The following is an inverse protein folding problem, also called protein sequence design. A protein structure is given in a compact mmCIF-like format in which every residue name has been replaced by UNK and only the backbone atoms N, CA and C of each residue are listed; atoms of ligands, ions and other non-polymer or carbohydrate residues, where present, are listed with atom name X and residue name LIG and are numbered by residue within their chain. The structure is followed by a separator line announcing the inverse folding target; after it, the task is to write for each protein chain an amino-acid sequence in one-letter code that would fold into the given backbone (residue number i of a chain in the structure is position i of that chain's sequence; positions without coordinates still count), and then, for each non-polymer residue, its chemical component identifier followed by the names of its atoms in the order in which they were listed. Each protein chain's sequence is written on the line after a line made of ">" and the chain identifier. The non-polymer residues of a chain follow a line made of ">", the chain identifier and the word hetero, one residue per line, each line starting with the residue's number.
data_IF_248989414813
#
_entry.id   IF_248989414813
#
_cell.length_a   1.000
_cell.length_b   1.000
_cell.length_c   1.000
_cell.angle_alpha   90.00
_cell.angle_beta   90.00
_cell.angle_gamma   90.00
#
_symmetry.space_group_name_H-M   'P 1'
#
loop_
_entity.id
_entity.type
_entity.pdbx_description
1 polymer ?
#
# COMPACT_ATOMS: atom_id res chain seq x y z
N UNK A 1 12.09 -15.54 -1.17
CA UNK A 1 12.77 -15.62 -2.59
C UNK A 1 13.99 -14.05 -2.36
N UNK A 2 14.95 -13.83 -2.82
CA UNK A 2 15.93 -12.57 -2.85
C UNK A 2 14.77 -11.14 -2.67
N UNK A 3 15.62 -10.36 -2.19
CA UNK A 3 14.87 -9.04 -2.12
C UNK A 3 15.20 -8.24 -3.85
N UNK A 4 15.95 -8.52 -4.76
CA UNK A 4 16.17 -8.24 -5.91
C UNK A 4 15.17 -9.01 -6.94
N UNK A 5 14.90 -10.35 -6.27
CA UNK A 5 14.32 -10.82 -7.07
C UNK A 5 12.81 -10.73 -6.97
N UNK A 6 12.47 -10.46 -5.56
CA UNK A 6 11.26 -9.73 -5.22
C UNK A 6 10.44 -8.10 -6.29
N UNK A 7 11.68 -7.74 -6.12
CA UNK A 7 11.58 -5.86 -6.65
C UNK A 7 11.42 -5.85 -8.24
N UNK A 8 11.64 -7.04 -9.54
CA UNK A 8 11.95 -7.56 -10.81
C UNK A 8 10.11 -8.04 -10.67
N UNK A 9 10.27 -9.04 -9.53
CA UNK A 9 8.61 -9.85 -10.03
C UNK A 9 7.54 -8.91 -9.64
N UNK A 10 7.25 -8.00 -8.67
CA UNK A 10 5.84 -7.11 -8.41
C UNK A 10 6.17 -5.98 -9.66
N UNK A 11 7.23 -5.38 -10.10
CA UNK A 11 6.95 -4.35 -11.47
C UNK A 11 7.01 -4.90 -12.29
N UNK A 12 6.88 -6.50 -12.54
CA UNK A 12 6.52 -7.23 -14.18
C UNK A 12 5.60 -7.49 -13.95
N UNK A 13 4.27 -7.74 -12.79
CA UNK A 13 3.26 -7.99 -12.30
C UNK A 13 2.63 -6.82 -12.82
N UNK A 14 3.25 -5.56 -12.24
CA UNK A 14 2.80 -4.34 -12.64
C UNK A 14 2.38 -3.70 -13.57
N UNK A 15 3.48 -3.38 -14.47
CA UNK A 15 3.53 -3.06 -15.84
C UNK A 15 2.55 -3.43 -16.90
N UNK A 16 1.69 -4.01 -16.89
CA UNK A 16 0.71 -4.36 -17.97
C UNK A 16 -0.39 -3.93 -17.34
N UNK A 17 -0.70 -3.82 -16.05
CA UNK A 17 -1.80 -2.67 -15.21
C UNK A 17 -1.66 -1.32 -15.44
N UNK A 18 -0.39 -1.05 -14.94
CA UNK A 18 -0.20 0.38 -15.44
C UNK A 18 -0.41 1.32 -16.66
N UNK A 19 -0.67 0.23 -17.85
CA UNK A 19 -0.74 1.32 -19.22
C UNK A 19 -2.00 1.91 -18.97
N UNK A 20 -1.55 3.12 -19.90
CA UNK A 20 -2.71 4.68 -19.95
C UNK A 20 -2.52 5.27 -18.73
N UNK A 21 -2.07 4.87 -17.76
CA UNK A 21 -2.16 5.22 -16.49
C UNK A 21 -0.67 6.87 -16.32
N UNK A 22 -1.08 7.25 -15.19
CA UNK A 22 0.23 8.19 -15.28
C UNK A 22 1.69 7.87 -15.11
N UNK A 23 1.60 6.23 -14.69
CA UNK A 23 3.10 6.15 -14.47
C UNK A 23 3.24 5.09 -16.00
N UNK A 24 2.75 5.18 -16.67
CA UNK A 24 2.67 4.96 -18.54
C UNK A 24 4.08 5.80 -18.93
N UNK A 25 4.88 5.32 -19.91
CA UNK A 25 5.89 6.02 -20.30
C UNK A 25 5.09 7.40 -21.53
N UNK A 26 4.39 6.25 -21.96
CA UNK A 26 3.33 6.80 -23.24
C UNK A 26 2.37 8.02 -22.56
N UNK A 27 1.96 8.33 -21.21
CA UNK A 27 1.31 9.17 -20.94
C UNK A 27 1.67 10.47 -20.85
N UNK A 28 1.15 11.25 -22.04
CA UNK A 28 0.78 12.86 -21.99
C UNK A 28 0.76 13.91 -20.78
N UNK A 29 0.66 14.20 -19.69
CA UNK A 29 -0.57 15.41 -19.19
C UNK A 29 0.30 15.90 -18.15
N UNK A 30 0.07 17.34 -17.82
CA UNK A 30 0.82 17.93 -16.55
C UNK A 30 0.30 17.39 -15.45
N UNK A 31 0.60 18.03 -14.41
CA UNK A 31 0.57 18.22 -13.07
C UNK A 31 -1.25 18.52 -12.90
N UNK A 32 -1.80 19.31 -13.71
CA UNK A 32 -3.08 19.60 -13.54
C UNK A 32 -4.14 18.11 -14.21
N UNK A 33 -3.64 17.28 -14.91
CA UNK A 33 -3.77 16.28 -15.76
C UNK A 33 -4.17 14.99 -14.73
N UNK A 34 -3.37 14.89 -13.90
CA UNK A 34 -2.91 13.95 -13.13
C UNK A 34 -3.84 14.08 -12.33
N UNK A 35 -3.88 15.26 -11.47
CA UNK A 35 -4.95 15.61 -10.71
C UNK A 35 -6.23 15.36 -11.06
N UNK A 36 -6.80 15.44 -12.27
CA UNK A 36 -7.93 14.97 -12.82
C UNK A 36 -8.20 13.48 -12.65
N UNK A 37 -6.95 13.05 -13.16
CA UNK A 37 -7.08 12.12 -13.32
C UNK A 37 -7.23 11.40 -12.19
N UNK A 38 -6.92 11.44 -10.76
CA UNK A 38 -6.72 10.73 -9.49
C UNK A 38 -8.28 10.68 -8.84
N UNK A 39 -8.71 12.23 -9.38
CA UNK A 39 -9.95 12.65 -9.25
C UNK A 39 -11.05 11.38 -9.51
N UNK A 40 -10.57 11.54 -10.62
CA UNK A 40 -11.90 10.53 -11.51
C UNK A 40 -11.37 8.97 -11.17
N UNK A 41 -10.43 8.56 -10.95
CA UNK A 41 -10.10 7.26 -10.81
C UNK A 41 -11.11 6.34 -10.40
N UNK A 42 -11.13 5.31 -11.23
CA UNK A 42 -11.84 3.97 -10.64
C UNK A 42 -11.31 2.64 -11.05
N UNK A 43 -10.92 2.09 -10.38
CA UNK A 43 -10.69 0.39 -10.84
C UNK A 43 -11.14 -0.05 -11.63
N UNK A 44 -10.61 -1.19 -11.79
CA UNK A 44 -11.06 -2.49 -13.16
C UNK A 44 -12.51 -2.71 -13.12
N UNK A 45 -13.26 -2.51 -12.17
CA UNK A 45 -14.85 -2.86 -11.59
C UNK A 45 -15.68 -1.38 -11.28
N UNK A 46 -15.02 -0.47 -11.70
CA UNK A 46 -15.84 0.61 -11.53
C UNK A 46 -15.44 1.20 -9.95
N UNK A 47 -15.28 0.44 -8.80
CA UNK A 47 -15.16 0.80 -7.75
C UNK A 47 -14.22 2.27 -7.17
N UNK A 48 -14.42 3.31 -6.06
CA UNK A 48 -13.43 4.17 -5.65
C UNK A 48 -13.71 3.86 -4.17
N UNK A 49 -12.37 3.77 -4.02
CA UNK A 49 -12.31 4.15 -2.37
C UNK A 49 -12.10 5.45 -1.72
N UNK A 50 -11.86 5.75 -0.49
CA UNK A 50 -11.65 6.72 0.54
C UNK A 50 -9.97 6.84 0.12
N UNK A 51 -9.07 5.80 0.16
CA UNK A 51 -7.39 5.45 0.32
C UNK A 51 -6.95 6.29 -0.89
N UNK A 52 -8.23 5.86 -2.14
CA UNK A 52 -6.97 6.32 -3.18
C UNK A 52 -6.97 7.40 -4.02
N UNK A 53 -7.45 8.47 -3.54
CA UNK A 53 -6.75 9.61 -4.09
C UNK A 53 -5.45 10.03 -3.32
N UNK A 54 -5.24 9.78 -1.55
CA UNK A 54 -4.07 9.59 -0.93
C UNK A 54 -2.83 9.02 -1.26
N UNK A 55 -3.10 7.46 -1.78
CA UNK A 55 -2.43 6.60 -2.19
C UNK A 55 -1.90 7.06 -3.18
N UNK A 56 -2.65 7.26 -4.29
CA UNK A 56 -2.20 7.78 -5.47
C UNK A 56 -1.83 8.54 -5.94
N UNK A 57 -1.87 9.81 -5.12
CA UNK A 57 -0.69 11.23 -5.08
C UNK A 57 0.75 10.41 -4.44
N UNK A 58 0.63 9.55 -3.17
CA UNK A 58 2.03 9.63 -2.97
C UNK A 58 2.66 8.72 -3.79
N UNK A 59 2.46 7.24 -4.83
CA UNK A 59 2.62 6.58 -5.60
C UNK A 59 3.65 7.36 -6.35
N UNK A 60 2.73 8.58 -7.35
CA UNK A 60 2.48 9.42 -8.32
C UNK A 60 3.92 10.44 -7.90
N UNK A 61 4.18 11.00 -6.69
CA UNK A 61 5.23 11.53 -6.28
C UNK A 61 6.48 11.62 -6.56
N UNK A 62 6.44 10.14 -5.66
CA UNK A 62 7.62 9.24 -5.59
C UNK A 62 7.99 8.78 -6.50
N UNK A 63 7.57 8.29 -7.97
CA UNK A 63 7.65 7.65 -8.88
C UNK A 63 8.15 8.74 -10.29
N UNK A 64 7.30 9.97 -9.88
CA UNK A 64 7.63 10.69 -11.03
C UNK A 64 8.42 12.21 -10.44
N UNK A 65 9.16 12.00 -9.32
CA UNK A 65 10.37 12.82 -8.77
C UNK A 65 10.19 14.84 -8.45
N UNK A 66 9.21 14.68 -8.19
CA UNK A 66 9.21 16.19 -7.47
C UNK A 66 7.26 16.86 -7.49
N UNK A 67 6.52 17.92 -7.01
CA UNK A 67 5.79 18.33 -6.97
C UNK A 67 4.71 18.16 -7.59
N UNK A 68 4.68 17.29 -8.50
CA UNK A 68 3.57 16.84 -9.70
C UNK A 68 2.63 16.20 -9.09
N UNK A 69 2.53 15.77 -7.65
CA UNK A 69 1.27 16.11 -7.07
C UNK A 69 0.26 17.08 -6.80
N UNK A 70 -0.80 17.29 -7.10
CA UNK A 70 -2.03 18.48 -7.51
C UNK A 70 -2.06 19.18 -5.89
N UNK A 71 -1.95 20.24 -6.33
CA UNK A 71 -2.28 21.65 -5.26
C UNK A 71 -4.06 21.02 -5.40
N UNK A 72 -3.98 20.36 -3.55
CA UNK A 72 -5.71 20.67 -3.05
C UNK A 72 -5.52 19.04 -3.14
N UNK A 73 -5.07 18.35 -1.71
CA UNK A 73 -5.34 17.10 -1.84
C UNK A 73 -6.99 17.48 -0.80
N UNK A 74 -7.77 16.12 -1.53
CA UNK A 74 -9.09 16.43 -0.39
C UNK A 74 -9.28 16.18 0.85
N UNK A 75 -9.59 17.17 1.95
CA UNK A 75 -9.06 17.01 3.20
C UNK A 75 -9.91 15.87 3.56
N UNK A 76 -9.41 15.13 4.39
CA UNK A 76 -9.55 14.03 5.31
C UNK A 76 -10.56 14.31 6.27
N UNK A 77 -11.89 14.21 6.15
CA UNK A 77 -12.77 14.47 7.15
C UNK A 77 -12.30 13.54 8.17
N UNK A 78 -12.91 14.23 9.94
CA UNK A 78 -12.28 13.51 10.93
C UNK A 78 -13.18 11.98 11.40
N UNK A 79 -14.94 12.10 10.46
CA UNK A 79 -15.48 11.44 10.59
C UNK A 79 -14.88 9.89 9.83
N UNK A 80 -14.20 9.99 8.97
CA UNK A 80 -13.37 9.55 7.74
C UNK A 80 -12.07 8.25 8.65
N UNK A 81 -11.28 9.53 8.89
CA UNK A 81 -10.05 9.23 9.80
C UNK A 81 -10.43 8.33 11.03
N UNK A 82 -11.95 8.21 11.98
CA UNK A 82 -12.32 7.55 13.26
C UNK A 82 -13.00 5.92 12.30
N UNK A 83 -13.57 5.99 10.83
CA UNK A 83 -14.14 4.77 10.48
C UNK A 83 -12.82 3.86 9.76
N UNK A 84 -11.87 4.79 9.20
CA UNK A 84 -10.88 3.76 8.29
C UNK A 84 -9.16 4.71 8.75
N UNK A 85 -8.61 4.55 10.21
CA UNK A 85 -7.41 4.99 10.40
C UNK A 85 -6.00 4.98 10.06
N UNK A 86 -5.72 4.10 9.00
CA UNK A 86 -5.28 3.82 7.91
C UNK A 86 -5.56 4.92 6.87
N UNK A 87 -5.80 6.06 6.93
CA UNK A 87 -6.54 7.08 5.80
C UNK A 87 -5.75 8.27 6.46
N UNK A 88 -5.64 8.11 7.81
CA UNK A 88 -4.61 9.58 8.34
C UNK A 88 -3.04 9.68 7.72
N UNK A 89 -2.72 7.96 7.88
CA UNK A 89 -1.22 7.47 7.21
C UNK A 89 -1.29 8.07 5.80
N UNK A 90 -2.27 7.41 5.00
CA UNK A 90 -2.26 7.73 3.51
C UNK A 90 -2.08 9.49 3.29
N UNK A 91 -2.86 10.15 3.83
CA UNK A 91 -3.25 11.41 3.95
C UNK A 91 -1.57 12.39 4.14
N UNK A 92 -1.28 11.61 5.22
CA UNK A 92 0.10 12.60 5.50
C UNK A 92 1.11 12.01 4.93
N UNK A 93 1.31 10.96 4.41
CA UNK A 93 2.33 10.69 3.45
C UNK A 93 2.09 11.12 1.97
N UNK A 94 0.61 11.05 1.28
CA UNK A 94 0.09 12.21 0.37
C UNK A 94 1.17 13.73 0.33
N UNK A 95 0.19 14.18 1.72
CA UNK A 95 0.99 15.27 1.62
C UNK A 95 2.27 15.87 2.22
N UNK A 96 3.16 14.67 2.02
CA UNK A 96 5.05 15.04 2.94
C UNK A 96 4.56 15.36 4.08
N UNK A 97 3.58 15.20 5.31
CA UNK A 97 3.93 15.31 6.24
C UNK A 97 4.49 14.57 7.17
N UNK A 98 5.44 15.36 8.39
CA UNK A 98 5.87 14.41 9.07
C UNK A 98 5.04 14.51 10.45
N UNK A 99 4.79 13.26 10.52
CA UNK A 99 3.93 12.59 11.66
C UNK A 99 4.43 11.61 12.31
N UNK A 100 3.37 11.61 13.99
CA UNK A 100 4.35 10.28 14.77
C UNK A 100 2.90 9.42 14.00
N UNK A 101 2.92 8.18 13.42
CA UNK A 101 2.41 6.70 13.69
C UNK A 101 1.85 6.83 14.91
N UNK A 102 0.66 6.72 15.36
CA UNK A 102 -0.14 6.45 16.80
C UNK A 102 -1.02 4.80 16.63
N UNK A 103 -0.59 4.54 17.52
CA UNK A 103 -1.12 2.52 17.91
C UNK A 103 -2.23 3.13 18.84
N UNK A 104 -2.76 2.07 18.58
CA UNK A 104 -4.02 2.00 19.73
C UNK A 104 -3.14 0.49 20.74
N UNK A 105 -2.19 -0.07 20.27
CA UNK A 105 -1.65 -1.15 21.38
C UNK A 105 -0.31 -1.11 20.78
N UNK A 106 0.53 -1.05 21.83
CA UNK A 106 2.12 -1.51 21.21
C UNK A 106 2.16 -2.60 20.86
N UNK A 107 1.51 -4.03 20.39
CA UNK A 107 1.99 -4.79 20.15
C UNK A 107 0.38 -5.64 19.54
N UNK A 108 0.41 -6.48 18.36
CA UNK A 108 -0.23 -7.27 17.88
C UNK A 108 -1.10 -6.68 16.65
N UNK A 109 -2.50 -6.49 16.17
CA UNK A 109 -2.95 -5.63 15.07
C UNK A 109 -2.73 -4.56 15.45
N UNK A 110 -2.81 -3.82 14.55
CA UNK A 110 -2.70 -2.25 14.35
C UNK A 110 -3.92 -1.09 14.89
N UNK A 111 -5.12 -1.82 14.31
CA UNK A 111 -6.20 -1.51 14.04
C UNK A 111 -7.21 -2.45 14.70
N UNK A 112 -7.11 -2.92 16.34
CA UNK A 112 -7.95 -3.95 16.76
C UNK A 112 -9.14 -3.39 17.05
N UNK A 113 -9.77 -2.27 17.35
CA UNK A 113 -10.82 -1.54 17.38
C UNK A 113 -11.84 -1.64 15.65
N UNK A 114 -11.45 -2.38 14.86
CA UNK A 114 -12.00 -2.67 13.75
C UNK A 114 -12.30 -4.07 13.68
N UNK A 115 -12.14 -5.12 14.53
CA UNK A 115 -11.93 -6.45 14.48
C UNK A 115 -13.57 -6.98 14.87
N UNK A 116 -14.34 -5.92 15.19
CA UNK A 116 -16.22 -6.27 14.86
C UNK A 116 -16.77 -5.78 13.55
N UNK A 117 -16.35 -5.14 12.77
CA UNK A 117 -16.23 -5.43 11.47
C UNK A 117 -16.24 -6.60 10.98
N UNK A 118 -16.27 -6.93 9.43
CA UNK A 118 -16.60 -8.55 8.65
C UNK A 118 -14.90 -8.56 8.55
N UNK A 119 -14.68 -9.53 8.46
CA UNK A 119 -13.10 -10.10 8.19
C UNK A 119 -12.24 -9.38 7.33
N UNK A 120 -13.10 -9.78 5.67
CA UNK A 120 -13.08 -8.74 4.97
C UNK A 120 -12.40 -7.61 4.65
N UNK A 121 -13.15 -6.86 5.66
CA UNK A 121 -12.86 -5.23 5.79
C UNK A 121 -12.09 -4.88 6.71
N UNK A 122 -11.97 -5.37 8.11
CA UNK A 122 -10.67 -5.18 8.72
C UNK A 122 -9.44 -5.57 8.51
N UNK A 123 -9.16 -7.16 7.62
CA UNK A 123 -7.97 -7.47 6.55
C UNK A 123 -7.41 -6.31 5.99
N UNK A 124 -8.14 -6.11 5.17
CA UNK A 124 -7.61 -4.81 4.34
C UNK A 124 -7.58 -3.60 4.76
N UNK A 125 -8.02 -3.31 6.09
CA UNK A 125 -7.47 -2.16 6.80
C UNK A 125 -6.13 -2.79 6.84
N UNK A 126 -6.31 -3.37 7.72
CA UNK A 126 -4.64 -4.05 8.69
C UNK A 126 -3.47 -3.91 7.84
N UNK A 127 -4.05 -3.95 6.12
CA UNK A 127 -3.11 -5.03 5.19
C UNK A 127 -2.11 -3.25 4.54
N UNK A 128 -3.81 -2.14 4.75
CA UNK A 128 -3.59 -1.06 4.31
C UNK A 128 -2.30 -0.31 4.97
N UNK A 129 -2.71 -0.14 5.89
CA UNK A 129 -2.38 0.60 7.06
C UNK A 129 -0.64 -0.36 7.72
N UNK A 130 -0.46 -1.10 7.15
CA UNK A 130 0.74 -1.77 7.31
C UNK A 130 1.64 -1.76 6.05
N UNK A 131 0.85 -1.36 4.98
CA UNK A 131 1.38 -0.58 3.68
C UNK A 131 2.05 0.55 4.09
N UNK A 132 1.42 1.74 4.70
CA UNK A 132 1.43 2.94 5.19
C UNK A 132 2.54 3.07 6.09
N UNK A 133 2.34 2.49 7.32
CA UNK A 133 3.62 2.60 8.28
C UNK A 133 4.80 2.06 7.42
N UNK A 134 4.83 1.24 6.94
CA UNK A 134 6.24 0.94 6.18
C UNK A 134 6.66 1.88 5.64
N UNK A 135 6.34 2.72 4.89
CA UNK A 135 6.83 4.31 4.82
C UNK A 135 7.26 5.38 5.53
N UNK A 136 6.23 5.26 6.34
CA UNK A 136 6.28 6.17 7.77
C UNK A 136 7.83 5.63 8.73
N UNK A 137 7.59 4.37 8.59
CA UNK A 137 8.94 3.57 9.35
C UNK A 137 9.96 3.91 8.92
N UNK A 138 10.55 4.50 7.59
CA UNK A 138 11.96 5.16 7.65
C UNK A 138 12.44 5.71 8.09
N UNK A 139 13.30 5.21 8.52
CA UNK A 139 14.40 6.10 9.83
C UNK A 139 14.01 5.58 10.95
N UNK A 140 12.85 5.23 11.60
CA UNK A 140 12.38 5.61 12.76
C UNK A 140 12.91 3.46 13.27
N UNK A 141 13.49 3.21 14.03
CA UNK A 141 13.81 1.93 14.66
C UNK A 141 12.49 1.62 15.65
N UNK A 142 12.06 2.22 16.19
CA UNK A 142 10.76 1.89 17.13
C UNK A 142 9.71 1.55 15.81
N UNK A 143 9.55 2.04 14.85
CA UNK A 143 8.07 2.18 14.07
C UNK A 143 8.49 0.92 12.98
N UNK A 144 9.92 0.23 12.75
CA UNK A 144 10.08 -0.82 12.30
C UNK A 144 9.85 -2.12 12.84
N UNK A 145 9.96 -1.89 14.00
CA UNK A 145 9.82 -3.16 15.74
C UNK A 145 8.10 -3.19 15.53
N UNK A 146 7.65 -1.99 15.07
CA UNK A 146 6.06 -2.09 15.80
C UNK A 146 5.48 -2.72 14.41
N UNK A 147 5.75 -2.23 13.07
CA UNK A 147 5.84 -2.81 11.56
C UNK A 147 5.85 -4.15 11.38
N UNK A 148 7.23 -4.78 12.24
CA UNK A 148 7.42 -6.27 11.96
C UNK A 148 6.15 -7.32 13.23
N UNK A 149 6.09 -6.32 14.33
CA UNK A 149 5.54 -7.11 14.81
C UNK A 149 3.79 -7.10 14.87
N UNK A 150 3.14 -6.63 13.96
CA UNK A 150 2.15 -6.29 13.08
C UNK A 150 2.06 -7.60 11.98
N UNK A 151 3.08 -7.21 11.20
CA UNK A 151 2.72 -8.16 10.15
C UNK A 151 3.20 -9.44 10.52
N UNK A 152 3.91 -10.17 12.01
CA UNK A 152 3.93 -11.22 12.19
C UNK A 152 2.72 -11.59 12.91
N UNK A 153 1.97 -10.76 13.85
CA UNK A 153 0.69 -10.97 14.09
C UNK A 153 -0.67 -11.42 13.08
N UNK A 154 -0.21 -10.71 11.67
CA UNK A 154 -1.02 -10.65 10.82
C UNK A 154 -0.88 -12.10 9.90
N UNK A 155 0.64 -12.94 9.87
CA UNK A 155 1.11 -14.04 9.42
C UNK A 155 0.30 -15.68 10.70
N UNK A 156 0.45 -14.67 11.80
CA UNK A 156 -0.27 -16.12 12.80
C UNK A 156 -1.55 -15.77 13.16
N UNK A 157 -2.30 -14.95 12.64
CA UNK A 157 -3.66 -14.88 13.01
C UNK A 157 -4.85 -14.60 11.60
N UNK A 158 -4.05 -14.51 10.23
CA UNK A 158 -4.89 -14.03 9.55
C UNK A 158 -4.88 -14.55 7.98
N UNK A 159 -5.05 -15.51 7.57
CA UNK A 159 -5.16 -15.89 6.13
C UNK A 159 -5.20 -14.74 4.96
N UNK A 160 -4.18 -14.56 4.03
CA UNK A 160 -3.74 -13.83 2.97
C UNK A 160 -5.20 -13.56 2.37
N UNK A 161 -5.90 -15.03 2.17
CA UNK A 161 -7.12 -14.98 0.83
C UNK A 161 -8.18 -14.05 1.72
N UNK A 162 -8.15 -13.83 2.79
CA UNK A 162 -9.34 -13.06 3.62
C UNK A 162 -9.56 -11.38 3.03
N UNK A 163 -8.24 -11.22 2.55
CA UNK A 163 -8.47 -9.84 2.14
C UNK A 163 -8.99 -9.61 0.20
N UNK A 164 -9.49 -8.77 0.07
CA UNK A 164 -10.24 -8.56 -0.79
C UNK A 164 -9.25 -8.73 -2.00
N UNK A 165 -8.56 -9.34 -2.54
CA UNK A 165 -7.33 -9.71 -3.20
C UNK A 165 -6.75 -8.47 -3.90
N UNK A 166 -6.34 -7.60 -2.78
CA UNK A 166 -5.47 -6.83 -2.91
C UNK A 166 -3.90 -6.81 -2.02
N UNK A 167 -3.33 -6.90 -3.11
CA UNK A 167 -1.85 -6.92 -2.90
C UNK A 167 -0.84 -5.90 -1.35
N UNK A 168 -2.19 -5.55 -0.49
CA UNK A 168 -1.50 -4.78 0.41
C UNK A 168 -0.79 -5.12 1.39
N UNK A 169 0.51 -4.56 1.81
CA UNK A 169 1.46 -4.85 2.53
C UNK A 169 2.61 -5.91 1.91
N UNK A 170 2.28 -6.31 0.59
CA UNK A 170 2.94 -7.41 0.22
C UNK A 170 4.62 -7.57 -0.07
N UNK A 171 4.81 -5.94 -0.04
CA UNK A 171 6.68 -6.02 0.29
C UNK A 171 7.05 -6.21 1.69
N UNK A 172 6.52 -5.81 2.92
CA UNK A 172 6.47 -5.71 3.94
C UNK A 172 6.66 -7.29 4.52
N UNK A 173 5.91 -8.16 3.93
CA UNK A 173 6.18 -9.68 3.63
C UNK A 173 7.33 -10.07 3.14
N UNK A 174 7.48 -9.99 2.03
CA UNK A 174 8.64 -9.92 1.18
C UNK A 174 9.87 -9.41 2.21
N UNK A 175 10.00 -8.66 2.49
CA UNK A 175 10.83 -8.38 3.97
C UNK A 175 11.84 -8.94 4.57
N UNK A 176 10.60 -9.63 5.43
CA UNK A 176 10.35 -10.56 6.51
C UNK A 176 11.07 -11.51 5.73
N UNK A 177 10.45 -12.17 4.35
CA UNK A 177 10.88 -13.42 4.02
C UNK A 177 12.50 -13.84 3.71
N UNK A 178 13.09 -12.63 4.39
CA UNK A 178 14.88 -13.05 3.77
C UNK A 178 15.26 -13.70 5.02
N UNK A 179 14.04 -13.92 6.61
CA UNK A 179 14.57 -14.45 7.60
C UNK A 179 13.63 -15.06 7.42
N UNK A 180 12.38 -15.24 7.46
CA UNK A 180 11.58 -15.78 8.05
C UNK A 180 10.54 -16.52 6.51
N UNK A 181 10.38 -18.18 6.18
CA UNK A 181 10.15 -18.55 4.79
C UNK A 181 8.21 -18.65 5.04
N UNK A 182 7.67 -18.14 6.14
CA UNK A 182 6.23 -17.92 6.12
C UNK A 182 6.26 -16.91 5.99
N UNK A 183 6.59 -15.85 6.28
CA UNK A 183 6.64 -14.10 5.99
C UNK A 183 6.48 -14.44 3.59
N UNK A 184 7.49 -14.98 3.75
CA UNK A 184 8.12 -15.50 2.13
C UNK A 184 6.25 -16.26 1.92
N UNK A 185 6.13 -16.67 1.94
CA UNK A 185 5.02 -17.39 1.39
C UNK A 185 3.46 -16.73 1.78
N UNK A 186 3.34 -16.07 3.01
CA UNK A 186 2.40 -14.79 3.23
C UNK A 186 2.48 -13.84 1.82
N UNK A 187 3.59 -13.31 1.24
CA UNK A 187 4.20 -12.27 0.32
C UNK A 187 3.35 -13.15 -1.07
N UNK A 188 4.01 -14.28 -1.35
CA UNK A 188 3.55 -15.12 -2.31
C UNK A 188 2.08 -15.03 -2.73
N UNK A 189 1.34 -15.28 -1.57
CA UNK A 189 0.23 -15.39 -1.71
C UNK A 189 -0.53 -14.26 -2.25
N UNK A 190 -0.41 -13.38 -1.25
CA UNK A 190 -1.44 -12.04 -1.09
C UNK A 190 -0.75 -11.68 -3.07
N UNK A 191 0.42 -12.20 -3.56
CA UNK A 191 0.14 -11.42 -5.49
C UNK A 191 -0.33 -12.47 -6.10
N UNK A 192 -0.36 -13.89 -5.61
CA UNK A 192 -1.02 -14.49 -6.32
C UNK A 192 -2.92 -13.82 -5.81
N UNK A 193 -3.45 -13.88 -5.30
CA UNK A 193 -4.75 -13.79 -5.12
C UNK A 193 -4.73 -12.71 -5.75
N UNK A 194 -4.06 -11.08 -6.12
CA UNK A 194 -3.98 -10.09 -6.83
C UNK A 194 -3.66 -10.50 -8.42
N UNK A 195 -3.76 -11.70 -8.74
CA UNK A 195 -3.90 -12.06 -10.05
C UNK A 195 -4.58 -13.01 -10.41
N UNK A 196 -5.23 -13.98 -9.45
CA UNK A 196 -6.11 -15.11 -9.17
C UNK A 196 -7.73 -14.80 -10.71
N UNK A 197 -7.85 -15.55 -11.53
CA UNK A 197 -8.46 -15.81 -12.33
C UNK A 197 -8.45 -14.04 -13.50
N UNK A 198 -7.43 -13.87 -13.56
CA UNK A 198 -7.15 -12.45 -14.28
C UNK A 198 -5.63 -13.10 -15.04
N UNK A 199 -5.41 -12.13 -16.29
CA UNK A 199 -4.06 -12.49 -16.76
C UNK A 199 -2.58 -11.33 -16.14
N UNK A 200 -3.47 -10.05 -15.50
CA UNK A 200 -2.80 -9.12 -14.95
C UNK A 200 -3.68 -8.58 -13.97
N UNK A 201 -2.91 -7.60 -12.80
CA UNK A 201 -3.64 -7.13 -11.68
C UNK A 201 -4.57 -6.39 -12.42
N UNK A 202 -5.46 -5.73 -11.61
CA UNK A 202 -6.52 -4.88 -11.35
C UNK A 202 -5.65 -3.18 -11.41
N UNK A 203 -5.81 -2.43 -12.12
CA UNK A 203 -5.38 -0.82 -11.65
C UNK A 203 -5.02 -0.76 -10.51
N UNK A 204 -5.62 -0.76 -9.22
CA UNK A 204 -5.27 -0.03 -8.52
C UNK A 204 -4.31 -1.20 -7.65
N UNK A 205 -4.20 -2.37 -7.62
CA UNK A 205 -3.76 -3.94 -7.79
C UNK A 205 -2.42 -3.29 -8.20
N UNK A 206 -2.46 -2.99 -9.29
CA UNK A 206 -0.55 -2.53 -10.13
C UNK A 206 -0.23 -1.66 -9.19
N UNK A 207 -0.81 -0.52 -9.07
CA UNK A 207 -0.49 0.54 -8.34
C UNK A 207 0.12 0.10 -6.83
N UNK A 208 -0.28 -0.54 -6.52
CA UNK A 208 0.05 -1.31 -4.72
C UNK A 208 1.20 -1.68 -5.48
N UNK A 209 1.26 -2.82 -6.17
CA UNK A 209 2.85 -3.88 -6.42
C UNK A 209 3.87 -2.68 -6.92
N UNK A 210 3.40 -1.84 -7.47
CA UNK A 210 4.46 -0.61 -8.31
C UNK A 210 5.10 -0.14 -6.81
N UNK A 211 4.36 0.52 -5.96
CA UNK A 211 4.81 1.35 -4.48
C UNK A 211 5.52 0.16 -3.73
N UNK A 212 5.13 -1.32 -3.59
CA UNK A 212 5.73 -1.85 -3.02
C UNK A 212 7.15 -2.21 -3.30
N UNK A 213 7.50 -2.16 -5.01
CA UNK A 213 8.50 -2.37 -5.42
C UNK A 213 9.35 -1.07 -4.96
N UNK A 214 9.04 0.44 -5.11
CA UNK A 214 9.36 1.29 -4.17
C UNK A 214 10.16 1.22 -3.61
N UNK A 215 9.16 1.14 -2.35
CA UNK A 215 9.40 1.11 -0.99
C UNK A 215 10.90 -0.33 -0.76
N UNK A 216 11.07 -1.18 -1.59
CA UNK A 216 11.83 -2.09 -1.80
C UNK A 216 12.84 -2.13 -2.22
N UNK A 217 13.00 -1.01 -3.29
CA UNK A 217 13.87 -0.42 -3.96
C UNK A 217 15.20 0.62 -3.14
N UNK A 218 14.24 1.04 -1.80
CA UNK A 218 14.91 2.51 -0.96
C UNK A 218 15.56 1.84 -0.05
N UNK A 219 16.75 2.98 -0.15
CA UNK A 219 18.18 2.56 0.37
C UNK A 219 18.48 2.13 1.44
N UNK A 220 17.33 2.73 2.68
CA UNK A 220 16.79 2.67 4.24
C UNK A 220 16.61 1.14 4.62
N UNK A 221 16.89 0.00 4.03
CA UNK A 221 16.68 -1.34 4.50
C UNK A 221 18.16 -2.13 4.11
N UNK A 222 19.38 -1.50 4.68
CA UNK A 222 20.35 -2.23 4.52
C UNK A 222 21.02 -2.58 5.85
#
# INVERSE_FOLDING_TARGET
>A
MRRLDWIKLLRGAATPGLRRTPLDPAFTGDAASISTWIQSFRDSAGNRRRVDPYFLSHVLRGSLGGPAVPAGLPPLPPADAARQPWLTWWHALAAAELIEPCYEQPTGPLYPSLHHEAIETWTEGELCGLHALAWLALGSTADQARLRAAAQWLIENIQPDNATGRPWGVHVFAWLGQDDPEADLYAQTLLHNALAGRTEPDVLSAFILWDAANWLSSPHHQ
#
